data_IF_042322202346
#
_entry.id   IF_042322202346
#
_cell.length_a   1.000
_cell.length_b   1.000
_cell.length_c   1.000
_cell.angle_alpha   90.00
_cell.angle_beta   90.00
_cell.angle_gamma   90.00
#
_symmetry.space_group_name_H-M   'P 1'
#
loop_
_entity.id
_entity.type
_entity.pdbx_description
1 polymer ?
#
# COMPACT_ATOMS: atom_id res chain seq x y z
N UNK A 1 52.20 -7.20 -1.63
CA UNK A 1 51.30 -8.58 -1.38
C UNK A 1 50.13 -8.33 0.16
N UNK A 2 50.22 -6.71 -0.03
CA UNK A 2 48.79 -6.34 0.69
C UNK A 2 47.72 -5.72 -0.09
N UNK A 3 47.81 -5.72 -1.48
CA UNK A 3 46.47 -5.15 -2.21
C UNK A 3 45.38 -6.22 -2.88
N UNK A 4 45.86 -7.77 -2.50
CA UNK A 4 44.70 -8.51 -3.03
C UNK A 4 44.17 -8.86 -1.50
N UNK A 5 44.53 -8.67 -0.38
CA UNK A 5 43.66 -9.25 0.73
C UNK A 5 42.61 -8.05 1.09
N UNK A 6 42.70 -6.35 0.50
CA UNK A 6 41.69 -5.33 0.60
C UNK A 6 40.30 -6.07 -0.08
N UNK A 7 40.96 -6.14 -1.71
CA UNK A 7 39.66 -6.71 -2.50
C UNK A 7 38.69 -7.69 -2.11
N UNK A 8 39.06 -9.02 -1.23
CA UNK A 8 38.68 -9.61 -0.96
C UNK A 8 37.29 -9.63 0.46
N UNK A 9 37.83 -8.61 1.15
CA UNK A 9 37.35 -7.65 2.39
C UNK A 9 36.40 -6.95 1.74
N UNK A 10 36.57 -6.70 0.98
CA UNK A 10 35.64 -5.10 0.28
C UNK A 10 34.20 -5.97 -0.55
N UNK A 11 34.67 -6.97 -0.75
CA UNK A 11 33.23 -7.60 -1.20
C UNK A 11 32.16 -8.26 -0.10
N UNK A 12 32.85 -8.25 0.72
CA UNK A 12 31.77 -8.88 1.95
C UNK A 12 30.76 -7.94 2.34
N UNK A 13 31.69 -7.09 2.49
CA UNK A 13 30.59 -5.51 3.20
C UNK A 13 29.36 -4.51 2.25
N UNK A 14 29.86 -4.97 1.13
CA UNK A 14 28.75 -4.39 -0.42
C UNK A 14 27.81 -5.64 -0.35
N UNK A 15 27.78 -6.60 -0.06
CA UNK A 15 26.30 -7.62 -0.35
C UNK A 15 25.94 -7.64 0.61
N UNK A 16 26.04 -7.20 2.16
CA UNK A 16 24.89 -7.22 3.18
C UNK A 16 24.17 -5.60 3.36
N UNK A 17 24.04 -5.17 2.68
CA UNK A 17 23.93 -3.83 2.43
C UNK A 17 22.65 -3.92 1.39
N UNK A 18 22.70 -4.60 1.03
CA UNK A 18 20.75 -4.92 0.45
C UNK A 18 19.69 -5.92 1.26
N UNK A 19 19.26 -4.75 2.73
CA UNK A 19 18.35 -5.34 3.45
C UNK A 19 17.04 -5.85 2.34
N UNK A 20 17.16 -6.67 2.46
CA UNK A 20 15.82 -7.24 2.10
C UNK A 20 14.37 -6.17 2.28
N UNK A 21 14.05 -5.14 1.47
CA UNK A 21 13.14 -4.37 1.36
C UNK A 21 12.01 -5.47 0.58
N UNK A 22 11.61 -6.12 1.57
CA UNK A 22 10.19 -6.77 1.28
C UNK A 22 9.14 -5.21 1.34
N UNK A 23 9.12 -4.79 0.57
CA UNK A 23 8.48 -3.29 0.22
C UNK A 23 6.74 -3.68 0.34
N UNK A 24 6.75 -4.34 1.66
CA UNK A 24 5.30 -3.92 2.03
C UNK A 24 4.15 -3.06 0.86
N UNK A 25 3.80 -3.53 0.02
CA UNK A 25 2.71 -2.93 -0.65
C UNK A 25 2.28 -2.31 0.41
N UNK A 26 1.86 -1.22 0.69
CA UNK A 26 0.91 -0.26 2.04
C UNK A 26 -0.16 -0.22 1.44
N UNK A 27 -1.64 -0.97 1.79
CA UNK A 27 -2.44 -1.36 1.02
C UNK A 27 -3.30 -0.09 1.43
N UNK A 28 -3.54 0.67 0.71
CA UNK A 28 -4.09 1.60 1.04
C UNK A 28 -5.84 1.75 1.64
N UNK A 29 -5.82 2.29 2.77
CA UNK A 29 -7.34 2.20 3.67
C UNK A 29 -8.04 3.62 3.08
N UNK A 30 -9.64 2.47 2.67
CA UNK A 30 -10.07 3.30 2.13
C UNK A 30 -11.94 3.24 3.06
N UNK A 31 -12.54 3.63 2.97
CA UNK A 31 -13.74 3.67 3.82
C UNK A 31 -15.50 3.26 3.00
N UNK A 32 -16.10 2.41 3.89
CA UNK A 32 -16.91 1.92 3.34
C UNK A 32 -18.00 2.73 4.36
N UNK A 33 -19.63 2.50 3.97
CA UNK A 33 -20.29 3.12 4.55
C UNK A 33 -21.23 1.72 5.23
N UNK A 34 -21.79 1.17 6.03
CA UNK A 34 -22.65 0.42 6.69
C UNK A 34 -23.40 -0.52 5.61
N UNK A 35 -24.51 0.61 4.83
CA UNK A 35 -25.37 0.16 4.00
C UNK A 35 -24.83 0.35 2.74
N UNK A 36 -23.62 1.00 2.32
CA UNK A 36 -23.67 1.47 0.48
C UNK A 36 -22.59 0.26 0.02
N UNK A 37 -23.36 0.09 -1.30
CA UNK A 37 -22.46 -0.59 -2.14
C UNK A 37 -21.46 -0.16 -2.61
N UNK A 38 -20.43 0.92 -2.19
CA UNK A 38 -19.39 1.44 -2.73
C UNK A 38 -18.49 2.27 -1.87
N UNK A 39 -17.19 2.01 -2.43
CA UNK A 39 -16.30 2.62 -1.32
C UNK A 39 -15.65 3.76 -1.54
N UNK A 40 -14.99 4.67 -0.45
CA UNK A 40 -14.65 6.00 -0.64
C UNK A 40 -13.53 6.46 0.15
N UNK A 41 -13.15 7.84 0.10
CA UNK A 41 -12.11 8.69 0.28
C UNK A 41 -12.74 9.20 1.44
N UNK A 42 -11.44 9.35 2.47
CA UNK A 42 -12.13 9.76 4.13
C UNK A 42 -12.84 11.05 3.97
N UNK A 43 -13.02 12.11 3.01
CA UNK A 43 -13.37 13.22 2.64
C UNK A 43 -14.70 13.26 1.98
N UNK A 44 -15.43 12.22 1.94
CA UNK A 44 -16.37 11.88 1.05
C UNK A 44 -17.37 12.73 2.29
N UNK A 45 -18.29 13.24 1.59
CA UNK A 45 -19.78 13.72 2.12
C UNK A 45 -20.74 12.55 2.53
N UNK A 46 -20.62 11.81 2.03
CA UNK A 46 -21.61 10.56 2.41
C UNK A 46 -20.94 9.33 3.57
N UNK A 47 -19.38 9.70 4.07
CA UNK A 47 -19.04 9.59 4.92
C UNK A 47 -19.90 9.73 6.53
N UNK A 48 -19.95 10.91 6.54
CA UNK A 48 -21.07 11.51 7.44
C UNK A 48 -22.05 11.07 8.54
N UNK A 49 -22.81 9.75 8.04
CA UNK A 49 -23.18 8.73 9.14
C UNK A 49 -22.59 7.55 9.17
N UNK A 50 -21.67 6.98 8.85
CA UNK A 50 -21.26 5.72 8.30
C UNK A 50 -19.36 5.80 8.07
N UNK A 51 -18.40 5.45 8.86
CA UNK A 51 -17.15 5.13 8.51
C UNK A 51 -16.13 3.71 8.64
N UNK A 52 -16.24 3.16 7.92
CA UNK A 52 -15.81 1.84 8.14
C UNK A 52 -14.80 1.84 7.79
N UNK A 53 -13.33 1.86 8.11
CA UNK A 53 -12.01 1.11 7.88
C UNK A 53 -12.06 0.16 6.67
N UNK A 54 -11.80 -0.14 5.86
CA UNK A 54 -11.43 -1.38 4.54
C UNK A 54 -10.13 -0.81 3.93
N UNK A 55 -9.42 -2.27 3.76
CA UNK A 55 -8.09 -1.88 2.86
C UNK A 55 -8.66 -2.25 1.19
N UNK A 56 -8.02 -1.43 0.40
CA UNK A 56 -8.60 -0.95 -0.87
C UNK A 56 -8.44 -2.35 -1.67
N UNK A 57 -7.14 -3.15 -1.17
CA UNK A 57 -7.38 -4.64 -1.91
C UNK A 57 -8.79 -5.74 -1.47
N UNK A 58 -9.04 -5.33 -0.49
CA UNK A 58 -10.30 -5.78 -0.14
C UNK A 58 -11.70 -5.18 -0.44
N UNK A 59 -11.38 -3.98 -0.62
CA UNK A 59 -13.14 -2.97 -1.05
C UNK A 59 -13.20 -3.34 -2.33
N UNK A 60 -12.28 -3.17 -3.14
CA UNK A 60 -12.69 -3.71 -4.64
C UNK A 60 -12.96 -5.09 -4.99
N UNK A 61 -13.08 -6.05 -4.26
CA UNK A 61 -13.70 -7.41 -4.36
C UNK A 61 -14.85 -7.27 -4.35
N UNK A 62 -15.40 -6.38 -2.87
CA UNK A 62 -16.70 -5.97 -2.96
C UNK A 62 -17.61 -4.96 -3.24
N UNK A 63 -17.19 -4.16 -3.29
CA UNK A 63 -17.49 -2.88 -3.51
C UNK A 63 -17.36 -2.21 -4.37
N UNK A 64 -17.77 -1.23 -5.66
CA UNK A 64 -17.58 -0.34 -6.60
C UNK A 64 -17.10 0.99 -6.27
N UNK A 65 -15.95 1.84 -6.86
CA UNK A 65 -15.70 3.28 -6.49
C UNK A 65 -16.89 4.39 -6.33
N UNK A 66 -16.55 5.17 -5.57
CA UNK A 66 -17.67 6.23 -5.58
C UNK A 66 -17.26 7.21 -6.35
N UNK A 67 -18.10 7.84 -7.45
CA UNK A 67 -18.31 8.76 -8.52
C UNK A 67 -17.93 9.86 -8.28
N UNK A 68 -18.26 10.58 -6.83
CA UNK A 68 -18.27 11.39 -5.93
C UNK A 68 -16.90 12.11 -5.80
N UNK A 69 -16.24 11.33 -5.07
CA UNK A 69 -14.93 11.56 -4.11
C UNK A 69 -13.79 10.77 -4.84
N UNK A 70 -14.22 9.55 -6.35
CA UNK A 70 -13.32 9.27 -7.19
C UNK A 70 -12.14 8.66 -6.39
N UNK A 71 -12.26 7.53 -5.38
CA UNK A 71 -11.45 7.07 -4.64
C UNK A 71 -10.23 6.12 -5.23
N UNK A 72 -8.88 6.01 -5.03
CA UNK A 72 -7.96 5.03 -5.60
C UNK A 72 -8.76 3.85 -5.94
N UNK A 73 -8.17 3.02 -7.31
CA UNK A 73 -8.52 2.14 -8.36
C UNK A 73 -7.32 1.28 -8.28
N UNK A 74 -7.35 -0.38 -7.89
CA UNK A 74 -6.11 -1.42 -8.39
C UNK A 74 -6.33 -1.26 -9.86
N UNK A 75 -5.32 -0.59 -9.95
CA UNK A 75 -4.78 -0.84 -11.28
C UNK A 75 -4.06 -2.35 -11.65
N UNK A 76 -4.22 -3.12 -11.73
CA UNK A 76 -3.86 -4.58 -12.03
C UNK A 76 -3.38 -4.40 -13.14
#
# INVERSE_FOLDING_TARGET
MKQKLVLLLSSILFVGLFANNSFGQDDQTVYVTRTGAKYHRVTCSYLRQSSIPMKLSEAVNYYGPCSRCHPPVLNN
#
